data_IF_138789385180
#
_entry.id   IF_138789385180
#
_cell.length_a   1.000
_cell.length_b   1.000
_cell.length_c   1.000
_cell.angle_alpha   90.00
_cell.angle_beta   90.00
_cell.angle_gamma   90.00
#
_symmetry.space_group_name_H-M   'P 1'
#
loop_
_entity.id
_entity.type
_entity.pdbx_description
1 polymer ?
#
# COMPACT_ATOMS: atom_id res chain seq x y z
N UNK A 1 17.08 43.21 15.34
CA UNK A 1 17.43 41.60 15.95
C UNK A 1 16.70 40.83 14.75
N UNK A 2 17.82 40.65 13.95
CA UNK A 2 16.98 39.64 12.46
C UNK A 2 15.88 38.51 12.70
N UNK A 3 14.47 38.64 12.29
CA UNK A 3 13.95 37.44 12.62
C UNK A 3 13.95 36.06 12.28
N UNK A 4 14.27 35.16 13.16
CA UNK A 4 14.99 33.45 12.37
C UNK A 4 13.99 33.38 11.40
N UNK A 5 14.27 33.22 10.00
CA UNK A 5 13.64 32.57 9.22
C UNK A 5 12.66 30.94 9.26
N UNK A 6 11.62 31.02 9.39
CA UNK A 6 10.65 30.06 9.70
C UNK A 6 10.81 28.83 8.87
N UNK A 7 11.55 27.56 9.69
CA UNK A 7 11.74 27.15 8.86
C UNK A 7 10.08 26.36 7.81
N UNK A 8 10.93 26.15 6.58
CA UNK A 8 10.03 25.70 5.50
C UNK A 8 8.65 24.60 6.53
N UNK A 9 7.58 24.72 6.26
CA UNK A 9 6.93 23.78 7.15
C UNK A 9 6.49 22.69 6.71
N UNK A 10 6.32 22.55 5.11
CA UNK A 10 6.89 21.28 4.52
C UNK A 10 8.63 20.90 3.60
N UNK A 11 8.82 19.82 4.13
CA UNK A 11 10.02 19.69 3.16
C UNK A 11 9.63 18.82 2.30
N UNK A 12 10.31 18.08 1.17
CA UNK A 12 9.90 17.26 0.08
C UNK A 12 11.36 16.79 -0.34
N UNK A 13 11.79 15.26 0.38
CA UNK A 13 13.02 15.13 -0.65
C UNK A 13 12.31 13.97 -1.47
N UNK A 14 12.90 13.52 -2.28
CA UNK A 14 13.13 12.44 -3.55
C UNK A 14 14.00 11.81 -3.38
N UNK A 15 13.78 10.35 -3.33
CA UNK A 15 14.75 9.95 -3.05
C UNK A 15 14.87 8.52 -4.38
N UNK A 16 14.01 8.80 -5.42
CA UNK A 16 14.29 7.99 -6.52
C UNK A 16 15.03 8.70 -7.35
N UNK A 17 16.25 7.44 -7.54
CA UNK A 17 17.39 7.27 -8.79
C UNK A 17 16.81 7.32 -9.97
N UNK A 18 15.72 8.11 -10.65
CA UNK A 18 14.91 7.66 -11.87
C UNK A 18 15.70 6.42 -12.45
N UNK A 19 16.97 6.49 -12.63
CA UNK A 19 17.59 5.76 -13.66
C UNK A 19 17.67 4.07 -12.95
N UNK A 20 18.02 4.38 -11.61
CA UNK A 20 18.12 2.81 -11.10
C UNK A 20 16.65 2.53 -10.95
N UNK A 21 15.80 3.01 -10.35
CA UNK A 21 14.68 2.72 -10.23
C UNK A 21 13.86 2.01 -11.19
N UNK A 22 13.88 2.58 -12.16
CA UNK A 22 13.36 2.22 -13.50
C UNK A 22 14.59 0.72 -14.11
N UNK A 23 15.69 0.69 -14.18
CA UNK A 23 16.61 -0.76 -13.96
C UNK A 23 15.76 -1.83 -13.63
N UNK A 24 15.48 -1.56 -12.04
CA UNK A 24 15.13 -2.42 -10.89
C UNK A 24 13.89 -2.77 -11.01
N UNK A 25 12.91 -2.22 -11.45
CA UNK A 25 11.45 -2.25 -11.93
C UNK A 25 11.22 -3.07 -13.41
N UNK A 26 12.42 -2.73 -14.52
CA UNK A 26 12.76 -3.70 -15.51
C UNK A 26 13.26 -5.18 -15.21
N UNK A 27 14.04 -5.11 -14.60
CA UNK A 27 14.53 -6.48 -14.06
C UNK A 27 13.14 -7.21 -13.43
N UNK A 28 12.92 -6.88 -12.52
CA UNK A 28 11.52 -7.15 -11.52
C UNK A 28 10.41 -7.88 -12.40
N UNK A 29 10.74 -6.78 -13.16
CA UNK A 29 9.34 -7.69 -14.42
C UNK A 29 9.35 -8.71 -15.42
N UNK A 30 11.09 -8.71 -15.85
CA UNK A 30 11.26 -9.71 -16.49
C UNK A 30 11.00 -11.13 -15.65
N UNK A 31 11.96 -11.00 -14.58
CA UNK A 31 11.68 -12.04 -13.40
C UNK A 31 10.24 -12.55 -13.00
N UNK A 32 9.59 -11.94 -12.88
CA UNK A 32 7.94 -12.02 -12.64
C UNK A 32 7.11 -12.59 -14.12
N UNK A 33 7.25 -12.15 -14.82
CA UNK A 33 6.71 -12.80 -16.46
C UNK A 33 7.28 -13.57 -16.97
N UNK A 34 8.60 -14.10 -16.38
CA UNK A 34 9.29 -15.64 -16.76
C UNK A 34 9.12 -16.53 -15.59
N UNK A 35 7.87 -16.40 -14.36
CA UNK A 35 8.08 -16.99 -13.50
C UNK A 35 6.80 -18.22 -13.75
N UNK A 36 7.14 -18.99 -13.06
CA UNK A 36 5.65 -19.94 -13.19
C UNK A 36 4.09 -19.78 -12.98
N UNK A 37 3.98 -18.69 -12.45
CA UNK A 37 2.70 -17.74 -12.87
C UNK A 37 3.07 -16.39 -13.75
N UNK A 38 2.98 -16.39 -14.71
CA UNK A 38 3.28 -14.75 -15.09
C UNK A 38 2.23 -13.64 -14.14
N UNK A 39 3.19 -12.94 -13.70
CA UNK A 39 3.19 -11.83 -13.02
C UNK A 39 3.55 -10.85 -13.37
N UNK A 40 2.60 -9.13 -13.27
CA UNK A 40 3.23 -7.82 -13.28
C UNK A 40 3.35 -7.26 -12.05
N UNK A 41 4.85 -6.71 -11.78
CA UNK A 41 4.89 -5.98 -10.56
C UNK A 41 3.57 -5.10 -10.20
N UNK A 42 3.40 -5.12 -9.33
CA UNK A 42 1.68 -4.43 -8.76
C UNK A 42 2.21 -2.81 -9.26
N UNK A 43 3.29 -2.08 -8.90
CA UNK A 43 3.88 -1.06 -9.15
C UNK A 43 2.86 -0.31 -10.84
N UNK A 44 3.08 -1.24 -11.84
CA UNK A 44 2.62 -0.70 -12.87
C UNK A 44 0.66 -0.77 -13.04
N UNK A 45 0.59 -1.01 -11.89
CA UNK A 45 -1.13 -0.41 -11.39
C UNK A 45 -1.39 1.52 -11.00
N UNK A 46 0.00 1.99 -10.51
CA UNK A 46 -0.08 3.24 -9.96
C UNK A 46 0.24 4.07 -10.92
N UNK A 47 0.26 4.54 -12.54
CA UNK A 47 0.70 5.54 -12.87
C UNK A 47 -0.75 6.71 -12.52
N UNK A 48 -0.65 7.55 -13.13
CA UNK A 48 -1.44 8.54 -12.88
C UNK A 48 -2.78 8.34 -12.80
N UNK A 49 -3.38 7.64 -14.47
CA UNK A 49 -4.42 6.96 -14.33
C UNK A 49 -5.11 6.16 -13.26
N UNK A 50 -4.33 5.38 -13.22
CA UNK A 50 -4.38 3.73 -12.06
C UNK A 50 -4.24 4.68 -10.87
N UNK A 51 -3.80 5.69 -10.20
CA UNK A 51 -4.23 6.56 -9.12
C UNK A 51 -5.15 6.87 -9.15
N UNK A 52 -5.96 7.48 -10.03
CA UNK A 52 -7.13 7.98 -10.00
C UNK A 52 -8.32 6.69 -9.94
N UNK A 53 -8.16 6.07 -10.90
CA UNK A 53 -8.95 4.79 -10.63
C UNK A 53 -8.82 4.12 -9.05
N UNK A 54 -7.90 3.81 -8.94
CA UNK A 54 -7.80 3.46 -7.35
C UNK A 54 -8.53 4.33 -6.33
N UNK A 55 -8.48 5.52 -6.51
CA UNK A 55 -9.00 6.96 -5.44
C UNK A 55 -10.96 6.33 -5.82
N UNK A 56 -11.32 6.33 -7.17
CA UNK A 56 -12.83 5.42 -7.40
C UNK A 56 -12.89 4.58 -6.56
N UNK A 57 -12.27 3.54 -6.78
CA UNK A 57 -12.75 2.09 -6.09
C UNK A 57 -12.74 2.63 -4.54
N UNK A 58 -12.01 3.59 -3.76
CA UNK A 58 -11.93 3.71 -2.64
C UNK A 58 -13.04 4.06 -2.00
N UNK A 59 -14.03 4.63 -3.27
CA UNK A 59 -15.47 5.35 -3.06
C UNK A 59 -16.25 4.06 -3.04
N UNK A 60 -16.36 3.13 -4.00
CA UNK A 60 -17.24 2.31 -4.10
C UNK A 60 -18.22 1.63 -3.20
N UNK A 61 -19.38 1.18 -3.30
CA UNK A 61 -19.74 0.38 -1.98
C UNK A 61 -19.18 -1.15 -1.54
N UNK A 62 -19.13 -1.72 -2.65
CA UNK A 62 -18.37 -3.11 -2.27
C UNK A 62 -16.92 -3.10 -1.85
N UNK A 63 -16.25 -2.07 -2.42
CA UNK A 63 -15.02 -2.29 -1.52
C UNK A 63 -15.33 -1.47 -0.05
N UNK A 64 -15.58 -2.49 0.87
CA UNK A 64 -15.57 -1.96 2.30
C UNK A 64 -13.98 -1.47 2.86
N UNK A 65 -13.03 -1.96 2.51
CA UNK A 65 -11.44 -1.79 3.17
C UNK A 65 -11.52 -0.57 3.58
N UNK A 66 -11.78 0.72 2.79
CA UNK A 66 -11.42 1.66 3.80
C UNK A 66 -11.91 2.59 4.48
N UNK A 67 -13.74 1.92 4.30
CA UNK A 67 -14.36 2.29 5.09
C UNK A 67 -14.73 2.13 6.48
N UNK A 68 -13.77 0.22 6.84
CA UNK A 68 -13.87 -0.21 7.65
C UNK A 68 -12.79 0.21 8.90
N UNK A 69 -11.54 0.34 8.29
CA UNK A 69 -10.47 0.81 8.51
C UNK A 69 -10.69 2.29 9.42
N UNK A 70 -11.32 3.00 8.26
CA UNK A 70 -11.67 4.37 9.01
C UNK A 70 -13.15 4.28 10.13
N UNK A 71 -13.97 3.28 10.19
CA UNK A 71 -14.67 3.51 11.56
C UNK A 71 -14.05 2.79 12.51
N UNK A 72 -12.96 1.91 12.54
CA UNK A 72 -11.87 1.36 13.28
C UNK A 72 -10.60 2.77 13.93
N UNK A 73 -10.35 3.61 13.08
CA UNK A 73 -9.60 5.00 13.55
C UNK A 73 -10.39 5.79 14.13
N UNK A 74 -11.85 6.06 13.95
CA UNK A 74 -12.32 7.10 14.58
C UNK A 74 -12.99 6.23 16.42
N UNK A 75 -13.03 4.79 16.01
CA UNK A 75 -13.48 4.72 17.51
C UNK A 75 -12.22 4.17 18.52
N UNK A 76 -10.95 4.16 18.02
CA UNK A 76 -10.06 4.11 18.67
C UNK A 76 -8.70 4.67 18.69
N UNK A 77 -9.06 6.20 17.95
CA UNK A 77 -7.40 7.46 17.60
C UNK A 77 -7.46 7.65 19.07
N UNK A 78 -7.75 7.85 20.00
CA UNK A 78 -7.78 8.41 21.21
C UNK A 78 -7.36 7.74 22.27
N UNK A 79 -7.25 6.22 21.95
CA UNK A 79 -6.79 5.26 22.59
C UNK A 79 -5.28 4.61 22.19
N UNK A 80 -4.88 4.87 20.62
CA UNK A 80 -3.96 4.80 19.76
C UNK A 80 -2.87 5.98 19.87
N UNK A 81 -3.34 7.17 20.33
CA UNK A 81 -2.89 8.19 20.77
C UNK A 81 -2.49 8.44 22.15
N UNK A 82 -2.86 7.69 23.31
CA UNK A 82 -3.01 7.69 24.58
C UNK A 82 -1.23 6.96 24.69
N UNK A 83 -1.75 5.05 24.15
CA UNK A 83 -0.84 4.12 24.19
C UNK A 83 0.90 4.65 23.27
N UNK A 84 0.72 5.36 22.18
CA UNK A 84 1.81 5.63 21.57
C UNK A 84 2.74 6.68 22.25
N UNK A 85 1.77 7.73 22.49
CA UNK A 85 2.26 9.40 22.15
C UNK A 85 3.04 10.05 21.50
N UNK A 86 2.74 9.43 20.39
CA UNK A 86 3.99 9.41 18.69
C UNK A 86 4.04 11.46 18.89
N UNK A 87 5.36 11.45 18.63
CA UNK A 87 5.86 12.56 18.14
C UNK A 87 5.73 12.79 16.97
N UNK A 88 6.09 11.91 16.09
CA UNK A 88 6.03 11.49 14.66
C UNK A 88 5.40 10.65 14.35
N UNK A 89 4.23 11.30 13.18
CA UNK A 89 3.24 9.90 12.30
C UNK A 89 3.90 9.72 11.40
N UNK A 90 4.50 8.53 10.70
CA UNK A 90 5.22 8.27 9.90
C UNK A 90 4.09 7.14 8.56
N UNK A 91 3.79 7.71 7.70
CA UNK A 91 2.97 6.42 7.03
C UNK A 91 3.75 6.22 5.28
N UNK A 92 3.26 5.15 5.38
CA UNK A 92 3.98 3.93 4.37
C UNK A 92 2.96 3.67 3.36
N UNK A 93 2.95 4.52 1.62
CA UNK A 93 1.98 4.27 0.96
C UNK A 93 0.90 5.02 1.39
N UNK A 94 1.26 6.32 1.64
CA UNK A 94 0.25 7.83 1.97
C UNK A 94 -0.32 7.82 0.95
N UNK A 95 -0.71 7.91 0.07
CA UNK A 95 -1.60 7.98 -0.97
C UNK A 95 -2.17 9.48 -0.41
N UNK A 96 -3.66 9.26 -0.45
CA UNK A 96 -4.53 10.53 -0.39
C UNK A 96 -5.09 10.65 1.14
N UNK A 97 -4.28 9.96 1.77
CA UNK A 97 -4.00 10.48 3.44
C UNK A 97 -5.21 10.27 4.38
N UNK A 98 -6.68 9.65 3.26
CA UNK A 98 -7.35 10.20 3.86
C UNK A 98 -7.94 9.50 5.33
N UNK A 99 -7.48 8.38 5.64
CA UNK A 99 -7.70 7.63 7.20
C UNK A 99 -6.52 8.08 7.92
N UNK A 100 -5.31 8.53 7.49
CA UNK A 100 -4.15 9.09 8.19
C UNK A 100 -4.72 10.54 9.00
N UNK A 101 -5.36 11.37 8.50
CA UNK A 101 -5.86 12.37 8.94
C UNK A 101 -6.98 12.05 10.56
N UNK A 102 -7.60 10.93 10.58
CA UNK A 102 -7.93 10.58 11.87
C UNK A 102 -7.10 9.94 13.06
N UNK A 103 -5.65 9.60 12.36
CA UNK A 103 -4.47 9.43 13.39
C UNK A 103 -4.11 10.28 13.92
N UNK A 104 -3.75 11.59 12.99
CA UNK A 104 -3.46 12.75 12.73
C UNK A 104 -4.53 13.69 13.85
N UNK A 105 -5.87 13.91 13.69
CA UNK A 105 -6.44 14.19 14.58
C UNK A 105 -6.54 13.54 15.73
N UNK A 106 -6.33 12.31 16.04
CA UNK A 106 -5.98 12.05 17.45
C UNK A 106 -4.58 12.36 18.31
N UNK A 107 -3.46 12.03 17.40
CA UNK A 107 -2.02 12.58 17.87
C UNK A 107 -2.84 14.22 18.23
N UNK A 108 -2.73 15.17 16.97
CA UNK A 108 -2.99 16.45 17.35
C UNK A 108 -3.78 16.35 19.48
N UNK A 109 -4.90 15.78 19.07
CA UNK A 109 -5.46 16.07 20.24
C UNK A 109 -5.24 15.99 21.62
N UNK A 110 -4.32 14.82 21.00
CA UNK A 110 -3.67 14.52 22.56
C UNK A 110 -1.97 15.36 22.51
N UNK A 111 -2.18 16.07 22.04
CA UNK A 111 -0.97 17.44 22.12
C UNK A 111 0.51 16.59 22.00
N UNK A 112 0.66 15.27 20.93
CA UNK A 112 2.20 14.95 20.71
C UNK A 112 2.55 15.44 19.45
N UNK A 113 1.41 15.21 18.72
CA UNK A 113 1.74 15.29 16.95
C UNK A 113 2.95 16.76 17.34
N UNK A 114 4.25 16.30 16.43
CA UNK A 114 4.83 17.08 15.77
C UNK A 114 5.35 17.44 14.60
N UNK A 115 5.53 16.20 14.07
CA UNK A 115 5.87 15.92 12.54
C UNK A 115 4.90 14.92 11.61
N UNK A 116 5.00 15.02 10.46
CA UNK A 116 4.01 14.02 9.54
C UNK A 116 5.52 13.69 8.66
N UNK A 117 5.53 12.31 8.32
CA UNK A 117 6.47 11.57 7.12
C UNK A 117 5.50 11.02 6.49
N UNK A 118 4.76 11.36 5.45
CA UNK A 118 4.11 10.27 4.51
C UNK A 118 5.40 10.11 3.65
N UNK A 119 5.38 8.32 3.20
CA UNK A 119 6.54 8.25 1.81
C UNK A 119 5.39 7.31 1.04
N UNK A 120 5.70 8.04 0.20
CA UNK A 120 4.88 7.11 -1.17
C UNK A 120 5.55 7.31 -2.34
N UNK A 121 5.57 6.37 -3.65
CA UNK A 121 6.14 6.44 -4.66
C UNK A 121 5.25 7.52 -6.11
N UNK A 122 4.30 8.04 -5.91
CA UNK A 122 3.37 9.16 -6.21
C UNK A 122 3.96 10.41 -6.23
N UNK A 123 4.83 11.22 -6.37
CA UNK A 123 5.65 12.50 -6.20
C UNK A 123 4.45 13.73 -6.53
N UNK A 124 3.59 13.63 -7.39
CA UNK A 124 2.36 14.64 -7.47
C UNK A 124 1.57 14.45 -6.12
N UNK A 125 0.69 12.66 -6.22
CA UNK A 125 -0.21 12.77 -5.20
C UNK A 125 0.39 13.18 -3.36
N UNK A 126 1.45 12.95 -3.52
CA UNK A 126 2.12 13.32 -2.18
C UNK A 126 2.78 14.75 -1.85
N UNK A 127 2.96 15.58 -2.67
CA UNK A 127 3.12 16.98 -3.00
C UNK A 127 1.84 17.81 -2.37
N UNK A 128 0.91 17.14 -3.76
CA UNK A 128 -0.37 17.75 -2.91
C UNK A 128 -1.02 17.21 -1.48
N UNK A 129 -0.91 16.40 -1.22
CA UNK A 129 -1.38 15.82 0.43
C UNK A 129 -0.11 16.29 1.35
N UNK A 130 1.09 16.60 0.85
CA UNK A 130 1.85 17.25 2.40
C UNK A 130 1.28 18.82 2.45
N UNK A 131 1.13 19.56 1.08
CA UNK A 131 0.56 20.94 1.06
C UNK A 131 -1.00 20.91 2.00
N UNK A 132 -1.47 19.78 1.55
CA UNK A 132 -3.08 19.98 2.19
C UNK A 132 -3.25 19.61 3.54
N UNK A 133 -1.99 18.56 4.07
CA UNK A 133 -1.88 18.40 5.39
C UNK A 133 -0.88 19.78 6.47
N UNK A 134 -0.29 20.31 5.65
CA UNK A 134 0.79 21.40 6.21
C UNK A 134 -0.58 22.75 6.70
N UNK A 135 -1.28 22.61 5.56
CA UNK A 135 -2.39 23.56 5.64
C UNK A 135 -3.39 23.08 7.02
N UNK A 136 -4.02 21.72 7.35
CA UNK A 136 -4.56 21.53 8.01
C UNK A 136 -4.28 21.51 9.68
N UNK A 137 -2.80 21.44 9.60
CA UNK A 137 -2.78 21.50 10.89
C UNK A 137 -0.79 22.43 10.92
N UNK A 138 -1.27 23.46 11.01
CA UNK A 138 0.24 24.52 10.92
C UNK A 138 1.06 24.65 12.05
N UNK A 139 0.82 23.42 13.18
CA UNK A 139 1.87 23.38 13.92
C UNK A 139 2.69 22.30 13.86
N UNK A 140 2.49 21.09 12.79
CA UNK A 140 3.03 20.47 12.42
C UNK A 140 4.29 20.27 11.41
N UNK A 141 5.07 19.86 11.45
CA UNK A 141 6.36 19.75 10.17
C UNK A 141 5.90 18.55 8.98
N UNK A 142 5.87 18.87 7.93
CA UNK A 142 5.29 17.76 6.93
C UNK A 142 6.78 17.63 6.39
N UNK A 143 6.91 16.70 6.36
CA UNK A 143 8.52 15.81 5.68
C UNK A 143 7.87 14.45 4.83
N UNK A 144 7.95 14.60 3.26
CA UNK A 144 6.92 14.27 2.72
C UNK A 144 8.51 13.26 1.82
N UNK A 145 8.16 12.40 1.77
CA UNK A 145 9.72 11.48 0.90
C UNK A 145 9.04 10.54 -0.07
N UNK A 146 9.52 11.22 -1.25
CA UNK A 146 8.98 10.71 -2.64
C UNK A 146 9.94 9.12 -2.77
N UNK A 147 9.25 8.18 -2.41
CA UNK A 147 10.27 6.63 -2.78
C UNK A 147 9.48 5.54 -2.36
N UNK A 148 9.76 4.31 -2.63
CA UNK A 148 9.04 2.88 -2.44
C UNK A 148 9.84 2.24 -0.88
N UNK A 149 8.58 2.51 -0.32
CA UNK A 149 8.65 1.85 1.09
C UNK A 149 9.40 0.35 1.00
N UNK A 150 8.92 -0.49 0.03
CA UNK A 150 10.36 -1.73 0.58
C UNK A 150 11.97 -1.42 0.86
N UNK A 151 12.15 -0.48 -0.49
CA UNK A 151 13.38 -0.21 -0.64
C UNK A 151 14.23 1.06 0.47
N UNK A 152 13.38 1.85 0.72
CA UNK A 152 13.89 3.83 1.15
C UNK A 152 12.76 3.71 2.94
N UNK A 153 12.93 2.78 3.55
CA UNK A 153 12.62 2.82 5.17
C UNK A 153 14.00 2.86 5.87
N UNK A 154 15.36 3.17 4.93
CA UNK A 154 16.19 3.22 5.94
C UNK A 154 16.25 5.12 5.75
N UNK A 155 15.71 5.71 5.34
CA UNK A 155 15.67 7.64 5.02
C UNK A 155 14.65 7.69 5.90
N UNK A 156 13.81 7.15 6.71
CA UNK A 156 12.82 7.60 7.46
C UNK A 156 13.60 8.23 8.42
N UNK A 157 13.20 9.39 8.80
CA UNK A 157 13.50 10.55 10.09
C UNK A 157 13.76 9.57 11.52
N UNK A 158 14.70 9.58 12.32
CA UNK A 158 14.88 9.24 13.38
C UNK A 158 14.27 10.55 14.75
N UNK A 159 14.59 10.24 15.79
CA UNK A 159 14.33 10.64 17.09
C UNK A 159 12.92 10.85 17.69
N UNK A 160 12.66 10.97 18.83
CA UNK A 160 11.46 11.29 19.17
C UNK A 160 10.39 9.31 19.54
N UNK A 161 9.49 9.60 19.81
CA UNK A 161 8.67 8.26 19.53
C UNK A 161 7.30 8.56 18.36
N UNK A 162 7.83 7.40 17.42
CA UNK A 162 7.29 7.75 16.44
C UNK A 162 5.98 6.49 16.35
N UNK A 163 5.43 6.60 15.25
CA UNK A 163 4.14 5.66 15.02
C UNK A 163 4.67 5.43 13.28
N UNK A 164 4.97 4.30 13.01
CA UNK A 164 4.66 3.83 11.80
C UNK A 164 3.47 3.35 11.33
N UNK A 165 2.68 3.90 10.47
CA UNK A 165 1.48 3.70 10.21
C UNK A 165 1.68 3.00 8.29
N UNK A 166 1.03 1.42 8.31
CA UNK A 166 1.06 0.68 7.09
C UNK A 166 -0.58 0.11 6.81
N UNK A 167 -1.05 1.51 6.52
CA UNK A 167 -3.17 1.24 6.71
C UNK A 167 -3.14 0.58 4.92
N UNK A 168 -5.01 0.48 5.03
CA UNK A 168 -5.21 0.15 3.73
C UNK A 168 -5.25 -0.87 3.26
N UNK A 169 -4.46 -1.84 4.28
CA UNK A 169 -4.04 -3.71 4.26
C UNK A 169 -3.21 -3.42 3.24
N UNK A 170 -2.40 -2.42 2.80
CA UNK A 170 -1.41 -2.74 1.91
C UNK A 170 -0.62 -4.18 1.75
N UNK A 171 -0.40 -3.93 3.33
CA UNK A 171 0.96 -5.40 3.80
C UNK A 171 -0.06 -6.54 2.78
N UNK A 172 -1.11 -7.16 3.12
CA UNK A 172 -1.53 -7.92 2.10
C UNK A 172 -1.26 -8.25 0.60
N UNK A 173 -0.65 -7.05 0.40
CA UNK A 173 0.17 -7.02 -1.16
C UNK A 173 0.94 -8.31 -1.65
N UNK A 174 1.71 -7.93 -0.56
CA UNK A 174 3.42 -8.96 0.02
C UNK A 174 2.90 -10.30 0.15
N UNK A 175 3.65 -10.81 -0.65
CA UNK A 175 3.54 -12.61 -0.63
C UNK A 175 4.55 -12.89 0.88
N UNK A 176 4.03 -13.72 1.61
CA UNK A 176 3.84 -14.19 2.77
C UNK A 176 5.55 -14.26 3.18
N UNK A 177 6.74 -14.78 2.42
CA UNK A 177 7.84 -14.31 2.18
C UNK A 177 8.43 -13.00 2.39
N UNK A 178 8.10 -12.30 1.51
CA UNK A 178 8.28 -11.09 1.17
C UNK A 178 7.31 -9.79 2.92
N UNK A 179 6.33 -10.46 3.00
CA UNK A 179 5.98 -9.73 4.08
C UNK A 179 6.59 -10.18 5.22
N UNK A 180 6.89 -11.39 5.73
CA UNK A 180 7.80 -11.50 6.99
C UNK A 180 9.36 -11.00 6.59
N UNK A 181 10.36 -10.77 5.76
CA UNK A 181 11.22 -9.59 5.45
C UNK A 181 10.63 -8.14 5.77
N UNK A 182 9.68 -7.81 5.42
CA UNK A 182 9.18 -6.54 5.63
C UNK A 182 9.01 -6.03 6.46
N UNK A 183 7.98 -6.80 7.67
CA UNK A 183 7.96 -6.57 9.33
C UNK A 183 9.08 -7.30 9.75
N UNK A 184 10.43 -7.65 9.50
CA UNK A 184 11.81 -7.63 10.08
C UNK A 184 12.47 -6.68 10.09
N UNK A 185 12.69 -5.92 8.93
CA UNK A 185 12.89 -4.63 8.35
C UNK A 185 12.38 -3.55 9.06
N UNK A 186 11.14 -3.28 9.14
CA UNK A 186 10.43 -2.61 10.40
C UNK A 186 10.64 -3.03 11.53
N UNK A 187 11.07 -4.22 12.14
CA UNK A 187 11.23 -4.58 13.64
C UNK A 187 12.73 -3.76 13.69
N UNK A 188 13.78 -3.74 13.08
CA UNK A 188 15.25 -3.84 13.25
C UNK A 188 15.55 -1.97 13.36
N UNK A 189 14.34 -1.44 12.70
CA UNK A 189 14.61 0.04 12.44
C UNK A 189 13.54 0.70 13.70
N UNK A 190 12.93 -0.22 14.62
CA UNK A 190 11.52 0.10 15.35
C UNK A 190 12.55 0.32 16.93
N UNK A 191 12.62 1.62 17.49
CA UNK A 191 13.30 2.39 18.49
C UNK A 191 12.38 1.71 20.15
N UNK A 192 12.17 1.52 20.90
CA UNK A 192 12.10 0.46 22.47
C UNK A 192 10.14 1.43 22.23
N UNK A 193 10.52 2.89 22.05
CA UNK A 193 9.04 3.55 22.53
C UNK A 193 8.46 4.00 21.44
N UNK A 194 8.94 3.17 19.56
CA UNK A 194 8.42 3.34 18.72
C UNK A 194 6.86 2.64 19.05
N UNK A 195 5.96 2.47 17.46
CA UNK A 195 4.73 1.79 17.67
C UNK A 195 5.09 1.87 16.22
N UNK A 196 4.42 0.02 15.68
CA UNK A 196 3.62 -0.04 14.21
C UNK A 196 2.30 -0.17 14.47
N UNK A 197 1.57 0.59 13.29
CA UNK A 197 0.00 0.46 13.20
C UNK A 197 -0.30 -0.01 11.93
N UNK A 198 -0.68 -0.99 11.96
CA UNK A 198 -1.24 -2.19 10.66
C UNK A 198 -2.46 -2.03 10.36
N UNK A 199 -3.03 -2.16 9.03
CA UNK A 199 -4.38 -2.13 8.43
C UNK A 199 -4.63 -3.30 7.89
N UNK A 200 -5.31 -4.58 8.37
CA UNK A 200 -5.61 -5.72 7.80
C UNK A 200 -6.79 -6.17 7.38
N UNK A 201 -7.11 -7.06 6.36
CA UNK A 201 -8.24 -7.19 6.05
C UNK A 201 -8.59 -8.29 6.47
N UNK A 202 -9.90 -9.15 6.94
CA UNK A 202 -10.11 -10.20 7.66
C UNK A 202 -10.75 -11.62 6.72
N UNK A 203 -10.27 -12.32 6.85
CA UNK A 203 -10.82 -13.81 6.41
C UNK A 203 -12.22 -13.39 6.80
N UNK A 204 -13.34 -13.74 5.72
CA UNK A 204 -14.54 -13.50 5.64
C UNK A 204 -15.21 -14.21 4.15
N UNK A 205 -16.82 -14.12 4.37
CA UNK A 205 -17.24 -14.78 3.28
C UNK A 205 -16.85 -14.41 1.85
N UNK A 206 -16.33 -15.85 1.15
CA UNK A 206 -15.82 -15.54 -0.24
C UNK A 206 -16.69 -15.00 -1.15
N UNK A 207 -18.01 -14.59 -1.46
CA UNK A 207 -18.69 -13.89 -2.31
C UNK A 207 -18.72 -12.27 -1.80
N UNK A 208 -18.56 -12.05 -0.48
CA UNK A 208 -18.57 -10.96 0.12
C UNK A 208 -16.84 -10.09 -0.45
N UNK A 209 -15.57 -11.11 -0.48
CA UNK A 209 -14.44 -10.55 -0.98
C UNK A 209 -14.18 -10.37 -2.54
N UNK A 210 -14.91 -11.43 -3.16
CA UNK A 210 -14.95 -11.57 -4.83
C UNK A 210 -15.70 -10.08 -5.17
N UNK A 211 -16.88 -9.99 -4.63
CA UNK A 211 -17.36 -8.82 -4.88
C UNK A 211 -16.54 -7.45 -4.37
N UNK A 212 -15.62 -7.53 -3.53
CA UNK A 212 -14.90 -5.94 -3.30
C UNK A 212 -14.05 -5.48 -4.40
N UNK A 213 -13.33 -6.90 -5.29
CA UNK A 213 -12.63 -7.01 -6.64
C UNK A 213 -13.39 -6.91 -8.29
N UNK A 214 -14.88 -6.96 -8.03
CA UNK A 214 -15.78 -7.31 -9.04
C UNK A 214 -16.56 -6.51 -8.89
N UNK A 215 -16.47 -5.18 -8.69
CA UNK A 215 -17.42 -4.14 -8.37
C UNK A 215 -18.16 -4.01 -9.74
N UNK A 216 -20.09 -3.50 -9.28
CA UNK A 216 -20.61 -3.66 -10.46
C UNK A 216 -20.60 -2.22 -11.68
N UNK A 217 -19.72 -1.67 -11.67
CA UNK A 217 -19.41 -0.70 -12.12
C UNK A 217 -18.01 -0.73 -13.48
N UNK A 218 -17.39 -2.18 -12.71
CA UNK A 218 -16.28 -2.41 -13.64
C UNK A 218 -14.60 -1.36 -13.20
N UNK A 219 -14.90 -0.63 -12.52
CA UNK A 219 -13.90 0.24 -12.21
C UNK A 219 -12.61 -0.12 -11.59
N UNK A 220 -12.54 -1.47 -11.10
CA UNK A 220 -11.24 -2.32 -10.39
C UNK A 220 -10.95 -2.92 -11.64
N UNK A 221 -11.76 -4.13 -12.63
CA UNK A 221 -11.69 -4.57 -13.71
C UNK A 221 -10.69 -3.55 -14.85
N UNK A 222 -11.34 -2.00 -14.96
CA UNK A 222 -10.45 -0.77 -15.52
C UNK A 222 -9.00 -0.59 -14.61
N UNK A 223 -9.22 -0.83 -13.59
CA UNK A 223 -7.92 -0.10 -12.71
C UNK A 223 -6.88 -1.44 -13.54
N UNK A 224 -7.08 -2.88 -13.02
CA UNK A 224 -6.25 -3.84 -13.28
C UNK A 224 -5.72 -3.62 -14.54
N UNK A 225 -6.90 -3.47 -15.95
CA UNK A 225 -6.31 -3.07 -17.48
C UNK A 225 -5.63 -2.15 -17.34
N UNK A 226 -5.80 -1.07 -17.01
CA UNK A 226 -4.22 -0.19 -17.21
C UNK A 226 -3.37 -0.23 -16.70
N UNK A 227 -2.39 -1.54 -15.90
CA UNK A 227 -1.42 -1.72 -16.15
C UNK A 227 -0.98 -2.47 -17.36
N UNK A 228 -1.97 -3.10 -17.94
CA UNK A 228 -1.32 -3.20 -19.63
C UNK A 228 -1.31 -2.10 -20.03
N UNK A 229 -2.19 -0.67 -20.25
CA UNK A 229 -1.73 0.33 -20.78
C UNK A 229 -0.32 0.88 -20.43
N UNK A 230 -0.26 1.51 -19.15
CA UNK A 230 1.28 1.51 -18.82
C UNK A 230 2.44 0.69 -18.99
N UNK A 231 2.12 -0.66 -18.91
CA UNK A 231 3.86 -1.68 -19.62
C UNK A 231 3.49 -1.23 -21.34
N UNK A 232 3.11 -1.42 -21.80
CA UNK A 232 3.18 -0.99 -23.50
C UNK A 232 3.41 0.79 -23.54
N UNK A 233 2.98 1.49 -22.91
CA UNK A 233 3.74 2.66 -23.16
C UNK A 233 5.20 2.63 -22.55
N UNK A 234 5.44 2.33 -21.61
CA UNK A 234 7.10 2.27 -20.94
C UNK A 234 7.86 1.70 -21.33
N UNK A 235 7.22 0.39 -21.83
CA UNK A 235 8.26 -0.90 -21.93
C UNK A 235 8.23 -1.21 -23.23
N UNK A 236 7.48 0.10 -24.65
CA UNK A 236 6.96 -0.94 -26.04
C UNK A 236 6.38 -2.17 -25.98
N UNK A 237 5.39 -2.90 -24.56
CA UNK A 237 4.95 -4.03 -25.37
C UNK A 237 3.87 -3.68 -26.55
N UNK A 238 3.43 -4.96 -26.62
CA UNK A 238 2.35 -5.52 -27.17
C UNK A 238 1.01 -5.58 -26.88
N UNK A 239 0.94 -5.82 -25.52
CA UNK A 239 -0.04 -5.94 -24.45
C UNK A 239 -2.06 -5.39 -25.39
N UNK A 240 -2.45 -6.94 -25.92
CA UNK A 240 -3.86 -6.00 -26.31
C UNK A 240 -5.06 -6.92 -25.40
N UNK A 241 -5.75 -5.58 -24.93
CA UNK A 241 -6.82 -5.79 -23.54
C UNK A 241 -7.73 -6.53 -24.33
N UNK A 242 -8.03 -6.36 -25.32
CA UNK A 242 -9.03 -7.53 -26.16
C UNK A 242 -8.80 -9.20 -25.61
N UNK A 243 -7.54 -9.19 -25.67
CA UNK A 243 -7.10 -10.65 -25.32
C UNK A 243 -7.08 -11.31 -23.92
N UNK A 244 -7.51 -10.27 -23.12
CA UNK A 244 -7.23 -10.62 -22.14
C UNK A 244 -8.95 -10.49 -21.28
N UNK A 245 -9.56 -11.15 -20.20
CA UNK A 245 -10.43 -11.96 -19.59
C UNK A 245 -10.03 -11.08 -18.34
N UNK A 246 -10.65 -9.96 -17.37
CA UNK A 246 -10.39 -9.74 -15.69
C UNK A 246 -11.26 -11.07 -14.98
N UNK A 247 -10.31 -11.14 -14.21
CA UNK A 247 -10.31 -12.43 -13.12
C UNK A 247 -9.88 -11.75 -11.56
N UNK A 248 -10.86 -11.40 -10.59
CA UNK A 248 -10.52 -11.66 -9.21
C UNK A 248 -11.15 -12.81 -8.22
N UNK A 249 -10.60 -13.34 -7.56
CA UNK A 249 -10.92 -15.30 -7.49
C UNK A 249 -10.23 -15.14 -6.24
N UNK A 250 -10.82 -15.63 -5.26
CA UNK A 250 -11.03 -15.80 -3.61
C UNK A 250 -9.91 -17.42 -4.18
N UNK A 251 -8.54 -17.08 -3.67
CA UNK A 251 -7.67 -18.52 -3.12
C UNK A 251 -7.77 -18.80 -1.46
N UNK A 252 -8.27 -19.99 -1.45
CA UNK A 252 -8.74 -20.43 -0.15
C UNK A 252 -7.72 -20.95 0.87
N UNK A 253 -6.82 -21.65 -0.16
CA UNK A 253 -5.51 -22.33 0.13
C UNK A 253 -4.50 -21.36 0.38
N UNK A 254 -4.42 -20.41 0.15
CA UNK A 254 -3.76 -18.96 0.35
C UNK A 254 -3.83 -18.01 1.62
N UNK A 255 -5.45 -18.23 1.38
CA UNK A 255 -6.43 -17.28 1.84
C UNK A 255 -5.50 -15.45 1.21
N UNK A 256 -6.08 -15.20 -0.14
CA UNK A 256 -5.48 -14.05 -1.23
C UNK A 256 -6.49 -13.90 -2.37
N UNK A 257 -6.99 -12.74 -2.17
CA UNK A 257 -7.72 -12.40 -3.88
C UNK A 257 -6.56 -12.22 -4.37
N UNK A 258 -6.69 -13.70 -5.66
CA UNK A 258 -5.59 -13.42 -7.34
C UNK A 258 -5.87 -12.73 -8.51
N UNK A 259 -5.35 -11.21 -8.56
CA UNK A 259 -6.42 -10.46 -9.32
C UNK A 259 -5.51 -10.45 -10.38
N UNK A 260 -5.78 -10.58 -11.28
CA UNK A 260 -5.30 -10.17 -12.22
C UNK A 260 -5.87 -10.51 -13.80
N UNK A 261 -5.56 -11.21 -14.92
CA UNK A 261 -6.17 -11.28 -16.32
C UNK A 261 -5.99 -12.46 -16.86
N UNK A 262 -6.44 -13.07 -17.87
CA UNK A 262 -6.65 -14.69 -17.82
C UNK A 262 -6.41 -13.92 -19.65
N UNK A 263 -5.81 -15.10 -20.49
CA UNK A 263 -6.02 -15.12 -21.69
C UNK A 263 -7.22 -15.77 -22.41
N UNK A 264 -7.70 -15.02 -23.80
CA UNK A 264 -8.68 -15.67 -23.84
C UNK A 264 -8.17 -16.95 -24.97
N UNK A 265 -7.45 -16.78 -25.80
CA UNK A 265 -6.71 -17.75 -26.70
C UNK A 265 -5.12 -17.65 -26.77
N UNK A 266 -4.46 -18.31 -27.07
CA UNK A 266 -2.95 -18.67 -27.43
C UNK A 266 -2.67 -17.57 -28.07
N UNK A 267 -1.50 -16.57 -27.53
CA UNK A 267 -1.05 -15.34 -28.82
C UNK A 267 0.42 -15.10 -28.24
N UNK A 268 1.04 -14.41 -28.73
CA UNK A 268 2.42 -13.74 -28.29
C UNK A 268 2.18 -12.29 -27.52
N UNK A 269 2.99 -11.95 -26.91
CA UNK A 269 2.94 -10.58 -26.85
C UNK A 269 4.70 -10.27 -26.71
N UNK A 270 4.84 -9.00 -27.34
CA UNK A 270 6.69 -8.85 -27.36
C UNK A 270 6.33 -7.41 -26.55
N UNK A 271 7.96 -6.90 -26.12
CA UNK A 271 8.00 -6.22 -24.83
C UNK A 271 9.40 -5.57 -25.03
N UNK A 272 9.51 -5.07 -26.09
CA UNK A 272 10.93 -4.21 -27.35
C UNK A 272 12.09 -4.00 -25.93
N UNK A 273 11.16 -3.29 -25.57
CA UNK A 273 12.39 -2.74 -24.21
C UNK A 273 13.15 -3.58 -23.65
N UNK A 274 12.74 -4.67 -23.28
CA UNK A 274 13.13 -5.69 -22.24
C UNK A 274 13.91 -7.16 -23.07
N UNK A 275 13.30 -7.05 -24.09
CA UNK A 275 14.07 -7.51 -25.53
C UNK A 275 13.30 -9.62 -25.11
N UNK A 276 11.91 -9.44 -25.10
CA UNK A 276 11.10 -10.48 -24.58
C UNK A 276 9.93 -10.87 -25.23
N UNK A 277 10.14 -12.00 -25.53
CA UNK A 277 8.37 -12.43 -25.92
C UNK A 277 8.09 -13.29 -25.21
N UNK A 278 6.76 -13.05 -25.12
CA UNK A 278 6.04 -14.29 -23.92
C UNK A 278 4.84 -14.92 -25.27
N UNK A 279 5.18 -16.35 -24.90
CA UNK A 279 4.10 -16.76 -25.19
C UNK A 279 2.79 -16.79 -24.51
N UNK A 280 1.34 -16.91 -24.08
CA UNK A 280 0.14 -17.21 -23.66
C UNK A 280 -0.47 -18.29 -24.21
N UNK A 281 -0.54 -19.16 -23.52
CA UNK A 281 -1.32 -20.43 -23.92
C UNK A 281 -3.17 -19.54 -23.95
N UNK A 282 -4.54 -20.36 -24.37
CA UNK A 282 -5.47 -20.34 -23.68
C UNK A 282 -5.94 -20.58 -22.43
N UNK A 283 -6.43 -19.32 -21.60
CA UNK A 283 -6.89 -19.28 -20.26
C UNK A 283 -5.64 -19.32 -19.83
N UNK A 284 -4.77 -18.96 -20.17
CA UNK A 284 -3.40 -18.74 -19.30
C UNK A 284 -3.62 -17.27 -18.16
N UNK A 285 -2.96 -17.50 -16.73
CA UNK A 285 -3.34 -16.14 -16.19
C UNK A 285 -1.81 -15.46 -16.27
N UNK A 286 -2.40 -14.29 -15.79
CA UNK A 286 -1.33 -13.34 -15.91
C UNK A 286 -1.96 -12.42 -14.67
N UNK A 287 -0.41 -12.73 -12.89
CA UNK A 287 -1.43 -12.22 -12.08
C UNK A 287 -1.03 -10.69 -12.31
N UNK A 288 -1.68 -9.57 -11.89
CA UNK A 288 -1.69 -8.11 -11.25
C UNK A 288 -1.22 -8.09 -10.08
N UNK A 289 -1.60 -8.64 -9.34
CA UNK A 289 -2.10 -8.14 -7.84
C UNK A 289 -2.41 -9.54 -6.95
N UNK A 290 -2.03 -9.81 -5.28
CA UNK A 290 -2.32 -10.37 -4.88
C UNK A 290 -3.23 -9.85 -3.78
N UNK A 291 -4.09 -9.97 -3.15
CA UNK A 291 -4.32 -9.42 -1.55
C UNK A 291 -4.78 -10.32 -0.46
N UNK A 292 -3.80 -10.28 0.39
CA UNK A 292 -3.80 -11.63 1.47
C UNK A 292 -5.17 -11.13 2.43
N UNK A 293 -5.67 -11.77 3.31
CA UNK A 293 -6.83 -11.93 3.67
C UNK A 293 -6.31 -13.04 5.57
N UNK A 294 -6.47 -12.20 6.54
CA UNK A 294 -6.34 -12.48 7.74
C UNK A 294 -6.86 -12.85 8.56
N UNK A 295 -6.26 -14.10 9.37
CA UNK A 295 -6.57 -14.42 10.50
C UNK A 295 -5.76 -13.95 11.67
N UNK A 296 -7.03 -13.69 12.79
CA UNK A 296 -5.81 -12.62 13.90
C UNK A 296 -4.80 -13.85 14.60
N UNK A 297 -4.80 -14.78 14.55
CA UNK A 297 -3.82 -15.79 15.14
C UNK A 297 -2.36 -15.95 14.04
N UNK A 298 -2.49 -16.13 12.69
CA UNK A 298 -1.80 -16.08 11.64
C UNK A 298 -1.20 -14.98 11.08
N UNK A 299 -1.63 -13.39 11.53
CA UNK A 299 -0.72 -12.51 11.95
C UNK A 299 -0.20 -12.09 12.91
N UNK A 300 -0.42 -12.66 14.62
CA UNK A 300 0.07 -12.84 15.94
C UNK A 300 1.40 -13.53 15.47
N UNK A 301 1.14 -14.97 14.71
CA UNK A 301 2.31 -15.50 14.01
C UNK A 301 3.35 -15.09 13.45
N UNK A 302 3.04 -14.47 12.21
CA UNK A 302 3.85 -13.65 11.24
C UNK A 302 4.55 -12.49 12.23
N UNK A 303 3.62 -11.95 13.00
CA UNK A 303 4.70 -10.64 13.49
C UNK A 303 5.45 -11.37 14.45
N UNK A 304 5.04 -12.26 15.50
CA UNK A 304 6.09 -12.94 16.55
C UNK A 304 7.60 -13.49 15.61
N UNK A 305 7.51 -14.09 14.55
CA UNK A 305 8.88 -14.32 13.81
C UNK A 305 9.66 -13.49 13.20
N UNK A 306 8.99 -11.85 13.26
CA UNK A 306 10.01 -10.82 13.28
C UNK A 306 10.19 -10.13 14.40
N UNK A 307 10.15 -10.76 15.57
CA UNK A 307 10.01 -10.12 16.79
C UNK A 307 9.47 -8.50 17.18
N UNK A 308 8.46 -8.81 16.53
CA UNK A 308 6.98 -8.22 16.80
C UNK A 308 6.07 -8.59 17.49
N UNK A 309 5.39 -8.01 18.85
CA UNK A 309 4.15 -7.75 19.67
C UNK A 309 2.83 -7.37 19.30
N UNK A 310 1.80 -8.04 18.88
CA UNK A 310 0.54 -7.28 18.76
C UNK A 310 0.29 -6.64 20.33
N UNK A 311 0.22 -5.48 20.24
CA UNK A 311 0.19 -5.04 21.77
C UNK A 311 -1.72 -4.53 21.96
N UNK A 312 -2.22 -4.56 20.58
CA UNK A 312 -3.47 -4.70 20.65
C UNK A 312 -3.93 -4.35 19.23
N UNK A 313 -5.53 -4.96 18.99
CA UNK A 313 -6.18 -5.35 18.21
C UNK A 313 -7.10 -4.78 17.96
N UNK A 314 -8.03 -3.99 17.29
CA UNK A 314 -9.39 -3.55 17.02
C UNK A 314 -9.86 -3.88 15.86
N UNK A 315 -11.41 -4.45 15.72
CA UNK A 315 -12.15 -4.52 14.60
C UNK A 315 -13.05 -3.92 14.68
N UNK A 316 -13.71 -3.12 13.58
CA UNK A 316 -15.28 -2.97 13.08
C UNK A 316 -16.12 -3.69 13.55
N UNK A 317 -17.27 -3.44 13.59
CA UNK A 317 -18.25 -4.31 14.31
C UNK A 317 -19.14 -5.57 13.57
N UNK A 318 -18.59 -5.28 12.52
CA UNK A 318 -18.87 -6.42 11.78
C UNK A 318 -17.60 -7.91 11.71
N UNK A 319 -16.55 -7.24 12.27
CA UNK A 319 -15.00 -7.87 11.76
C UNK A 319 -14.64 -8.58 10.45
N UNK A 320 -14.84 -7.43 9.59
CA UNK A 320 -13.97 -7.41 8.54
C UNK A 320 -12.68 -6.78 8.26
N UNK A 321 -12.73 -5.92 9.37
CA UNK A 321 -11.19 -5.49 9.05
C UNK A 321 -10.63 -5.49 10.36
N UNK A 322 -9.16 -5.35 10.13
CA UNK A 322 -8.67 -5.12 12.08
C UNK A 322 -7.21 -4.11 11.87
N UNK A 323 -7.33 -3.22 12.82
CA UNK A 323 -6.27 -2.16 12.80
C UNK A 323 -5.18 -3.06 14.01
N UNK A 324 -4.31 -3.38 13.70
CA UNK A 324 -3.59 -4.00 14.88
C UNK A 324 -1.58 -2.71 15.27
N UNK A 325 -1.65 -2.98 16.93
CA UNK A 325 -1.20 -2.00 17.13
C UNK A 325 0.19 -2.68 17.62
N UNK A 326 1.32 -2.90 17.17
CA UNK A 326 2.76 -3.90 17.31
C UNK A 326 4.21 -3.06 18.10
N UNK A 327 4.44 -3.70 18.85
CA UNK A 327 5.82 -3.25 19.29
C UNK A 327 6.85 -4.51 19.04
N UNK A 328 8.34 -3.77 19.26
CA UNK A 328 9.25 -4.90 19.03
C UNK A 328 9.34 -5.39 20.95
#
# INVERSE_FOLDING_TARGET
>A
MPRASAEPKVRVDVLADEADDRASLYEATVRRLQGEVKELPAVWLYDERGSRLYEEITRLQEYYLPRREGEILRAHGSAIARLTQAHTLVELGAGTVKNTRLVLDALETGGTLERFVPLDVSEQTLRASAQAIASAYPQVFVHAIVGDFERHLGALPGGGRRLIAFLGSTIGNLYPEQRGAFLGTLAAMLARDDALLVGVDLVKDPARLEAAYNDSRGVTEEFVRNALTAVNRELRATFDQRRFVYEARWDSADNWMDIGLRARQAHTVSIERLGLDLAFEEREPLRVEISSKFRREQFEREAARARLRVESWWTDAAADFAVALLRV
#
